data_IF_276646706396
#
_entry.id   IF_276646706396
#
_cell.length_a   1.000
_cell.length_b   1.000
_cell.length_c   1.000
_cell.angle_alpha   90.00
_cell.angle_beta   90.00
_cell.angle_gamma   90.00
#
_symmetry.space_group_name_H-M   'P 1'
#
loop_
_entity.id
_entity.type
_entity.pdbx_description
1 polymer ?
#
# COMPACT_ATOMS: atom_id res chain seq x y z
N UNK A 1 14.06 71.14 49.11
CA UNK A 1 13.93 70.52 49.99
C UNK A 1 14.26 68.90 49.15
N UNK A 2 15.64 68.45 48.35
CA UNK A 2 16.53 68.35 48.90
C UNK A 2 16.19 66.64 49.87
N UNK A 3 16.65 65.53 48.78
CA UNK A 3 18.05 64.67 49.18
C UNK A 3 17.53 63.37 49.43
N UNK A 4 18.24 62.44 48.74
CA UNK A 4 19.47 61.70 48.59
C UNK A 4 18.84 60.61 47.68
N UNK A 5 19.62 60.00 46.26
CA UNK A 5 19.46 58.54 46.25
C UNK A 5 21.38 58.27 46.12
N UNK A 6 21.33 56.49 46.55
CA UNK A 6 22.03 55.85 44.95
C UNK A 6 21.51 54.25 44.38
N UNK A 7 21.52 54.38 43.28
CA UNK A 7 21.53 53.11 42.51
C UNK A 7 22.58 52.05 42.92
N UNK A 8 22.79 50.37 42.29
CA UNK A 8 21.80 50.05 41.06
C UNK A 8 21.92 48.80 41.06
N UNK A 9 20.97 47.98 40.35
CA UNK A 9 21.84 47.01 39.32
C UNK A 9 21.13 46.91 38.20
N UNK A 10 21.67 47.11 36.99
CA UNK A 10 21.51 46.97 35.52
C UNK A 10 21.89 45.67 34.84
N UNK A 11 21.29 44.76 34.61
CA UNK A 11 22.26 44.43 33.42
C UNK A 11 21.04 42.81 32.36
N UNK A 12 21.09 43.10 31.09
CA UNK A 12 20.39 43.22 29.70
C UNK A 12 21.38 42.82 29.15
N UNK A 13 21.30 42.12 27.75
CA UNK A 13 22.00 40.68 27.57
C UNK A 13 23.11 41.15 26.81
N UNK A 14 24.02 40.66 26.81
CA UNK A 14 25.35 40.11 26.07
C UNK A 14 24.96 39.33 24.69
N UNK A 15 25.78 39.30 23.73
CA UNK A 15 25.10 38.82 22.05
C UNK A 15 26.55 38.47 21.42
N UNK A 16 27.03 37.19 21.29
CA UNK A 16 28.07 36.89 20.47
C UNK A 16 28.06 36.74 19.43
N UNK A 17 28.99 37.33 18.35
CA UNK A 17 29.13 36.95 16.89
C UNK A 17 30.47 37.69 16.33
N UNK A 18 31.39 37.70 15.23
CA UNK A 18 31.65 36.18 14.93
C UNK A 18 33.62 35.92 14.71
N UNK A 19 33.67 34.99 14.40
CA UNK A 19 34.93 35.01 13.73
C UNK A 19 35.11 34.31 13.00
N UNK A 20 35.83 34.50 11.48
CA UNK A 20 36.50 34.40 10.58
C UNK A 20 37.65 34.47 10.18
N UNK A 21 38.17 32.93 9.66
CA UNK A 21 39.71 32.77 9.11
C UNK A 21 40.03 32.00 8.22
N UNK A 22 40.27 32.75 6.91
CA UNK A 22 40.95 31.40 5.93
C UNK A 22 41.92 32.29 5.33
N UNK A 23 43.00 32.18 4.21
CA UNK A 23 43.18 30.73 3.72
C UNK A 23 44.93 30.04 3.82
N UNK A 24 45.29 29.10 3.87
CA UNK A 24 46.11 28.75 3.00
C UNK A 24 46.17 27.14 2.11
N UNK A 25 47.30 26.99 1.18
CA UNK A 25 47.25 26.24 0.12
C UNK A 25 48.33 25.27 -0.11
N UNK A 26 48.44 24.41 -0.63
CA UNK A 26 49.98 23.62 -1.36
C UNK A 26 50.26 22.20 -0.53
N UNK A 27 50.70 21.24 -0.64
CA UNK A 27 50.38 20.78 -2.06
C UNK A 27 50.59 19.23 -2.01
N UNK A 28 50.53 18.23 -2.79
CA UNK A 28 50.80 16.87 -3.21
C UNK A 28 51.73 16.20 -2.99
N UNK A 29 51.97 14.59 -2.88
CA UNK A 29 52.89 14.24 -4.22
C UNK A 29 52.06 12.74 -4.58
N UNK A 30 52.18 12.63 -5.86
CA UNK A 30 51.93 10.81 -6.46
C UNK A 30 54.03 10.73 -6.01
N UNK A 31 54.13 9.11 -6.28
CA UNK A 31 53.27 7.59 -6.92
C UNK A 31 54.02 7.32 -7.08
N UNK A 32 54.02 5.47 -7.37
CA UNK A 32 54.96 4.27 -7.06
C UNK A 32 54.25 2.98 -6.88
N UNK A 33 53.28 2.03 -7.20
CA UNK A 33 53.83 1.08 -8.26
C UNK A 33 54.04 -0.11 -8.04
N UNK A 34 53.31 -0.77 -7.99
CA UNK A 34 53.88 -2.13 -8.35
C UNK A 34 52.24 -3.32 -8.26
N UNK A 35 52.28 -4.16 -8.89
CA UNK A 35 51.04 -4.94 -9.55
C UNK A 35 51.71 -6.59 -10.19
N UNK A 36 51.33 -7.68 -9.71
CA UNK A 36 50.28 -7.99 -11.01
C UNK A 36 48.50 -8.96 -10.57
N UNK A 37 48.41 -9.25 -11.50
CA UNK A 37 47.63 -10.65 -11.77
C UNK A 37 46.22 -11.07 -10.56
N UNK A 38 45.36 -10.66 -11.34
CA UNK A 38 44.43 -11.54 -11.94
C UNK A 38 43.18 -12.96 -10.83
N UNK A 39 42.35 -12.38 -10.03
CA UNK A 39 41.81 -13.66 -10.73
C UNK A 39 40.05 -13.32 -10.06
N UNK A 40 38.84 -13.75 -10.96
CA UNK A 40 37.40 -14.09 -11.05
C UNK A 40 37.20 -14.03 -9.98
N UNK A 41 35.84 -13.76 -9.06
CA UNK A 41 34.35 -13.93 -8.62
C UNK A 41 33.35 -12.55 -8.53
N UNK A 42 32.36 -13.07 -9.52
CA UNK A 42 30.67 -11.74 -9.19
C UNK A 42 30.47 -13.14 -8.64
N UNK A 43 29.59 -12.50 -7.52
CA UNK A 43 28.21 -12.78 -6.54
C UNK A 43 27.46 -12.81 -7.74
N UNK A 44 26.49 -13.91 -8.05
CA UNK A 44 25.47 -13.88 -8.43
C UNK A 44 24.04 -14.21 -7.66
N UNK A 45 23.17 -13.29 -7.02
CA UNK A 45 22.01 -13.36 -6.22
C UNK A 45 21.07 -14.03 -7.22
N UNK A 46 20.08 -14.89 -6.94
CA UNK A 46 19.38 -15.53 -7.70
C UNK A 46 18.13 -14.78 -7.89
N UNK A 47 17.33 -14.11 -8.59
CA UNK A 47 15.85 -13.91 -8.26
C UNK A 47 15.70 -15.14 -9.43
N UNK A 48 14.37 -15.72 -7.98
CA UNK A 48 12.68 -16.19 -8.44
C UNK A 48 11.83 -17.15 -7.28
N UNK A 49 11.32 -16.02 -6.78
CA UNK A 49 10.50 -16.82 -6.26
C UNK A 49 8.87 -16.34 -6.46
N UNK A 50 8.39 -16.03 -7.66
CA UNK A 50 7.36 -15.94 -8.28
C UNK A 50 6.49 -16.72 -9.26
N UNK A 51 7.18 -17.83 -9.43
CA UNK A 51 7.06 -19.28 -10.47
C UNK A 51 6.08 -19.96 -10.36
N UNK A 52 5.31 -19.74 -9.40
CA UNK A 52 4.15 -21.01 -8.75
C UNK A 52 2.48 -20.62 -8.98
N UNK A 53 2.25 -20.14 -10.09
CA UNK A 53 1.09 -20.27 -10.47
C UNK A 53 0.75 -20.25 -11.66
N UNK A 54 1.14 -21.36 -12.75
CA UNK A 54 0.78 -20.94 -13.96
C UNK A 54 0.52 -22.54 -14.70
N UNK A 55 -0.56 -23.47 -14.83
CA UNK A 55 -0.40 -24.21 -16.05
C UNK A 55 0.40 -25.39 -16.30
N UNK A 56 -0.18 -26.59 -15.80
CA UNK A 56 0.58 -27.76 -16.03
C UNK A 56 0.45 -28.22 -17.65
N UNK A 57 1.64 -28.43 -18.04
CA UNK A 57 1.32 -28.88 -19.82
C UNK A 57 0.92 -30.19 -20.05
N UNK A 58 0.21 -30.09 -21.04
CA UNK A 58 -0.99 -31.59 -22.01
C UNK A 58 0.40 -32.02 -21.97
N UNK A 59 0.36 -33.86 -22.23
CA UNK A 59 0.59 -34.60 -22.66
C UNK A 59 0.32 -35.45 -23.84
N UNK A 60 1.01 -35.87 -24.88
CA UNK A 60 0.59 -36.33 -26.43
C UNK A 60 0.45 -37.86 -25.78
N UNK A 61 -0.44 -38.76 -27.08
CA UNK A 61 -0.88 -39.87 -27.10
C UNK A 61 0.26 -40.78 -27.60
N UNK A 62 0.23 -42.38 -26.80
CA UNK A 62 0.76 -43.35 -27.87
C UNK A 62 0.17 -44.41 -27.57
N UNK A 63 -0.17 -45.02 -28.83
CA UNK A 63 -1.00 -46.53 -29.21
C UNK A 63 0.80 -47.57 -29.07
N UNK A 64 0.18 -49.16 -29.05
CA UNK A 64 -1.07 -49.93 -28.93
C UNK A 64 -0.56 -51.02 -28.39
N UNK A 65 -0.77 -52.42 -27.92
CA UNK A 65 -2.21 -52.59 -28.84
C UNK A 65 -3.23 -53.92 -27.58
N UNK A 66 -4.21 -53.91 -28.29
CA UNK A 66 -5.25 -54.78 -27.94
C UNK A 66 -5.35 -55.86 -27.70
N UNK A 67 -5.93 -56.52 -26.15
CA UNK A 67 -6.57 -57.92 -26.27
C UNK A 67 -8.09 -58.02 -25.56
N UNK A 68 -8.86 -58.89 -26.35
CA UNK A 68 -10.04 -58.77 -26.02
C UNK A 68 -11.06 -59.65 -25.31
N UNK A 69 -12.00 -59.54 -24.38
CA UNK A 69 -13.67 -59.93 -24.26
C UNK A 69 -14.11 -59.19 -23.28
N UNK A 70 -15.19 -59.00 -23.04
CA UNK A 70 -16.25 -59.31 -22.13
C UNK A 70 -16.87 -58.30 -20.84
N UNK A 71 -17.38 -57.64 -20.85
CA UNK A 71 -17.90 -57.59 -19.82
C UNK A 71 -18.73 -57.98 -18.83
N UNK A 72 -18.89 -57.69 -17.09
CA UNK A 72 -19.96 -56.94 -16.97
C UNK A 72 -20.22 -55.68 -15.98
N UNK A 73 -20.02 -54.27 -16.71
CA UNK A 73 -19.83 -53.73 -15.70
C UNK A 73 -21.23 -53.96 -14.46
N UNK A 74 -21.19 -53.52 -13.03
CA UNK A 74 -21.94 -54.42 -11.84
C UNK A 74 -22.84 -53.40 -11.72
N UNK A 75 -23.39 -52.48 -12.67
CA UNK A 75 -24.39 -51.54 -12.35
C UNK A 75 -25.79 -52.09 -11.47
N UNK A 76 -25.99 -52.60 -10.35
CA UNK A 76 -26.62 -52.96 -9.67
C UNK A 76 -27.22 -52.10 -8.90
N UNK A 77 -28.34 -51.50 -8.96
CA UNK A 77 -29.03 -50.12 -8.20
C UNK A 77 -29.78 -51.27 -7.12
N UNK A 78 -28.85 -51.08 -5.81
CA UNK A 78 -29.53 -51.30 -4.38
C UNK A 78 -30.07 -50.07 -3.61
N UNK A 79 -31.42 -49.78 -3.40
CA UNK A 79 -31.97 -48.75 -2.80
C UNK A 79 -32.00 -48.92 -0.97
N UNK A 80 -32.13 -47.91 -0.13
CA UNK A 80 -32.17 -47.87 1.05
C UNK A 80 -31.03 -48.40 1.99
N UNK A 81 -30.35 -47.09 2.50
CA UNK A 81 -30.14 -46.97 3.74
C UNK A 81 -29.52 -45.32 4.48
N UNK A 82 -31.14 -44.84 4.58
CA UNK A 82 -31.02 -43.70 5.50
C UNK A 82 -30.27 -43.65 6.41
N UNK A 83 -29.41 -43.66 6.67
CA UNK A 83 -28.66 -42.98 8.30
C UNK A 83 -28.81 -41.86 7.83
N UNK A 84 -29.52 -40.81 8.25
CA UNK A 84 -29.06 -39.49 8.69
C UNK A 84 -28.63 -39.04 9.78
N UNK A 85 -27.46 -39.29 9.47
CA UNK A 85 -26.33 -38.99 10.77
C UNK A 85 -26.78 -37.39 10.88
N UNK A 86 -27.98 -37.01 11.29
CA UNK A 86 -28.09 -35.76 11.85
C UNK A 86 -27.32 -35.20 13.18
N UNK A 87 -26.14 -34.40 13.02
CA UNK A 87 -26.01 -34.47 14.15
C UNK A 87 -26.29 -33.23 14.79
N UNK A 88 -26.70 -33.56 16.09
CA UNK A 88 -27.56 -33.01 16.82
C UNK A 88 -27.76 -31.52 17.08
N UNK A 89 -28.62 -30.70 16.68
CA UNK A 89 -28.63 -28.92 16.50
C UNK A 89 -27.85 -28.86 18.00
N UNK A 90 -27.35 -28.01 17.74
CA UNK A 90 -26.64 -26.97 18.77
C UNK A 90 -27.50 -26.71 19.26
N UNK A 91 -27.48 -26.52 20.87
CA UNK A 91 -28.47 -26.06 22.03
C UNK A 91 -28.27 -24.38 21.69
N UNK A 92 -29.59 -23.95 21.57
CA UNK A 92 -29.64 -22.09 21.62
C UNK A 92 -29.51 -21.54 22.71
N UNK A 93 -28.02 -21.46 22.88
CA UNK A 93 -28.14 -20.43 24.29
C UNK A 93 -27.98 -19.06 24.38
N UNK A 94 -29.01 -18.53 24.50
CA UNK A 94 -29.28 -17.45 24.89
C UNK A 94 -28.48 -16.92 25.80
N UNK A 95 -28.13 -15.44 25.43
CA UNK A 95 -27.40 -14.66 26.21
C UNK A 95 -28.10 -13.19 26.53
N UNK A 96 -27.99 -12.52 28.25
CA UNK A 96 -28.36 -11.56 28.24
C UNK A 96 -27.49 -10.55 28.16
N UNK A 97 -27.93 -9.05 26.89
CA UNK A 97 -26.62 -8.36 27.02
C UNK A 97 -26.46 -7.61 28.21
N UNK A 98 -25.06 -7.59 28.15
CA UNK A 98 -24.38 -6.86 29.32
C UNK A 98 -24.41 -5.23 29.24
N UNK A 99 -24.54 -4.89 27.76
CA UNK A 99 -24.36 -3.26 27.63
C UNK A 99 -25.57 -3.54 26.60
N UNK A 100 -27.05 -2.51 26.70
CA UNK A 100 -27.49 -2.32 25.69
C UNK A 100 -27.63 -1.25 25.06
N UNK A 101 -26.88 -1.13 23.91
CA UNK A 101 -26.90 0.41 23.13
C UNK A 101 -28.10 0.79 22.08
N UNK A 102 -29.33 1.42 23.32
CA UNK A 102 -30.38 2.21 23.23
C UNK A 102 -30.58 3.19 21.66
N UNK A 103 -29.48 4.24 21.85
CA UNK A 103 -28.94 5.18 20.84
C UNK A 103 -28.55 4.78 19.84
N UNK A 104 -29.48 4.94 18.73
CA UNK A 104 -28.26 5.06 17.36
C UNK A 104 -27.96 6.00 17.26
N UNK A 105 -26.59 5.98 17.48
CA UNK A 105 -25.76 7.03 16.64
C UNK A 105 -25.62 7.26 15.05
N UNK A 106 -25.93 9.01 15.33
CA UNK A 106 -26.01 8.72 13.53
C UNK A 106 -23.98 9.05 13.12
N UNK A 107 -24.19 7.86 11.97
CA UNK A 107 -22.45 8.09 11.74
C UNK A 107 -22.60 8.57 10.52
N UNK A 108 -21.58 9.69 10.76
CA UNK A 108 -21.40 10.30 9.32
C UNK A 108 -19.68 9.84 9.12
N UNK A 109 -19.72 9.94 7.52
CA UNK A 109 -18.10 9.38 7.18
C UNK A 109 -17.39 10.70 6.79
N UNK A 110 -16.94 11.53 7.13
CA UNK A 110 -16.39 12.60 6.45
C UNK A 110 -15.61 12.78 5.27
N UNK A 111 -16.78 12.39 4.18
CA UNK A 111 -16.88 12.23 2.64
C UNK A 111 -17.95 13.35 2.16
N UNK A 112 -18.84 13.87 2.53
CA UNK A 112 -20.20 14.55 2.35
C UNK A 112 -19.93 15.49 1.38
N UNK A 113 -18.52 16.79 1.77
CA UNK A 113 -18.27 17.79 1.51
C UNK A 113 -17.83 17.58 0.00
N UNK A 114 -17.55 15.90 -0.44
CA UNK A 114 -16.79 15.31 -1.56
C UNK A 114 -17.53 15.24 -3.06
N UNK A 115 -16.96 15.20 -3.93
CA UNK A 115 -17.31 14.83 -5.14
C UNK A 115 -16.44 13.57 -5.43
N UNK A 116 -16.72 12.29 -5.62
CA UNK A 116 -16.84 10.88 -6.27
C UNK A 116 -15.67 10.71 -7.59
N UNK A 117 -15.00 11.44 -8.40
CA UNK A 117 -14.11 11.66 -9.04
C UNK A 117 -13.74 10.44 -10.04
N UNK A 118 -13.54 9.37 -9.29
CA UNK A 118 -13.15 8.45 -10.04
C UNK A 118 -13.83 7.00 -8.60
N UNK A 119 -14.01 5.69 -9.28
CA UNK A 119 -14.38 4.61 -7.92
C UNK A 119 -13.85 3.52 -8.86
N UNK A 120 -13.45 2.64 -8.39
CA UNK A 120 -13.02 1.10 -9.14
C UNK A 120 -12.57 0.13 -8.31
N UNK A 121 -12.49 -1.28 -8.15
CA UNK A 121 -12.58 -2.59 -7.65
C UNK A 121 -10.78 -2.69 -7.44
N UNK A 122 -10.37 -2.58 -6.37
CA UNK A 122 -9.08 -2.47 -6.25
C UNK A 122 -8.30 -3.81 -5.17
N UNK A 123 -7.06 -4.21 -4.93
CA UNK A 123 -6.89 -4.76 -4.15
C UNK A 123 -5.08 -4.10 -3.55
N UNK A 124 -4.85 -3.54 -2.73
CA UNK A 124 -3.98 -2.88 -1.99
C UNK A 124 -2.92 -3.59 -1.35
N UNK A 125 -1.58 -3.27 -1.47
CA UNK A 125 -0.48 -3.77 -0.26
C UNK A 125 0.23 -2.25 -0.07
N UNK A 126 0.74 -2.66 1.02
CA UNK A 126 2.50 -2.05 1.55
C UNK A 126 3.40 -2.59 1.52
N UNK A 127 4.29 -1.94 1.23
CA UNK A 127 5.89 -2.51 1.57
C UNK A 127 6.25 -2.48 2.88
N UNK A 128 6.33 -3.89 3.29
CA UNK A 128 7.08 -3.70 4.88
C UNK A 128 8.76 -3.83 4.76
N UNK A 129 9.24 -2.88 5.27
CA UNK A 129 10.48 -2.04 5.04
C UNK A 129 11.35 -3.79 5.92
N UNK A 130 11.05 -4.30 6.77
CA UNK A 130 11.78 -4.64 7.69
C UNK A 130 11.72 -6.25 6.73
N UNK A 131 10.59 -6.35 7.05
CA UNK A 131 10.52 -7.91 6.05
C UNK A 131 10.71 -8.33 4.59
N UNK A 132 11.15 -6.77 4.25
CA UNK A 132 11.30 -5.98 2.49
C UNK A 132 10.27 -6.94 1.50
N UNK A 133 8.87 -7.36 1.68
CA UNK A 133 7.97 -7.95 0.86
C UNK A 133 6.53 -7.13 1.27
N UNK A 134 5.93 -7.64 0.13
CA UNK A 134 4.66 -6.85 0.13
C UNK A 134 3.55 -7.59 1.12
N UNK A 135 2.72 -7.17 1.80
CA UNK A 135 1.94 -7.27 2.48
C UNK A 135 0.55 -6.49 2.00
N UNK A 136 -0.32 -7.44 2.02
CA UNK A 136 -2.06 -6.79 1.74
C UNK A 136 -2.27 -6.04 2.96
N UNK A 137 -2.90 -4.83 2.27
CA UNK A 137 -3.38 -3.88 3.09
C UNK A 137 -5.18 -3.80 3.36
N UNK A 138 -5.56 -4.17 2.11
CA UNK A 138 -6.56 -4.22 2.10
C UNK A 138 -7.53 -4.38 0.57
N UNK A 139 -8.74 -5.03 0.56
CA UNK A 139 -9.10 -5.24 -0.76
C UNK A 139 -10.84 -4.59 -0.58
N UNK A 140 -11.11 -3.83 -1.97
CA UNK A 140 -12.43 -2.59 -1.51
C UNK A 140 -12.69 -1.82 -2.69
N UNK A 141 -13.19 -0.89 -2.47
CA UNK A 141 -13.28 0.20 -3.69
C UNK A 141 -12.43 1.35 -2.99
N UNK A 142 -11.33 1.29 -3.98
CA UNK A 142 -10.49 2.90 -4.47
C UNK A 142 -11.46 4.03 -5.13
N UNK A 143 -11.36 4.89 -4.20
CA UNK A 143 -12.08 6.21 -4.84
C UNK A 143 -11.13 7.74 -5.17
N UNK A 144 -11.63 8.43 -5.90
CA UNK A 144 -10.49 9.68 -5.66
C UNK A 144 -11.58 10.72 -5.24
N UNK A 145 -11.83 11.44 -4.45
CA UNK A 145 -12.53 12.05 -3.94
C UNK A 145 -12.53 13.69 -3.66
N UNK A 146 -12.69 14.78 -4.69
CA UNK A 146 -12.58 15.53 -4.36
C UNK A 146 -13.43 16.71 -3.77
N UNK A 147 -12.34 17.86 -3.02
CA UNK A 147 -13.61 18.78 -2.25
C UNK A 147 -14.40 19.53 -2.72
N UNK A 148 -15.46 19.84 -2.25
CA UNK A 148 -16.08 21.12 -3.24
C UNK A 148 -15.66 22.24 -2.94
N UNK A 149 -15.57 22.51 -2.49
CA UNK A 149 -14.59 23.99 -1.77
C UNK A 149 -13.18 24.39 -2.18
N UNK A 150 -12.37 23.94 -1.70
CA UNK A 150 -10.63 23.63 -1.76
C UNK A 150 -10.41 23.29 -2.93
N UNK A 151 -11.12 22.39 -3.86
CA UNK A 151 -11.06 21.35 -4.97
C UNK A 151 -9.98 20.21 -4.97
N UNK A 152 -9.28 20.16 -3.80
CA UNK A 152 -8.27 19.09 -3.72
C UNK A 152 -8.67 18.08 -3.68
N UNK A 153 -8.39 16.91 -4.35
CA UNK A 153 -8.37 15.89 -4.44
C UNK A 153 -7.68 14.44 -3.55
N UNK A 154 -7.95 13.75 -3.04
CA UNK A 154 -7.97 12.55 -1.96
C UNK A 154 -8.39 11.46 -2.40
N UNK A 155 -7.07 9.93 -2.20
CA UNK A 155 -7.30 9.21 -2.53
C UNK A 155 -8.06 8.53 -1.23
N UNK A 156 -9.15 7.94 -1.33
CA UNK A 156 -9.36 7.14 -0.07
C UNK A 156 -9.72 5.77 -0.59
N UNK A 157 -9.65 4.60 0.15
CA UNK A 157 -9.65 3.35 -0.05
C UNK A 157 -10.57 2.51 1.14
N UNK A 158 -11.51 1.54 1.13
CA UNK A 158 -12.13 1.11 2.78
C UNK A 158 -12.18 -0.16 2.13
N UNK A 159 -11.74 -0.89 3.14
CA UNK A 159 -11.89 -2.90 2.97
C UNK A 159 -13.01 -3.03 3.36
N UNK A 160 -13.64 -4.19 2.26
CA UNK A 160 -14.62 -4.70 2.51
C UNK A 160 -15.33 -5.44 3.68
N UNK A 161 -16.65 -5.51 3.62
CA UNK A 161 -17.27 -5.73 4.71
C UNK A 161 -17.18 -5.04 6.35
N UNK A 162 -15.77 -4.57 6.82
CA UNK A 162 -15.37 -3.82 8.00
C UNK A 162 -15.54 -2.60 7.48
N UNK A 163 -15.35 -2.27 6.63
CA UNK A 163 -15.29 -0.72 5.60
C UNK A 163 -14.48 0.95 6.42
N UNK A 164 -13.47 -0.18 7.35
CA UNK A 164 -12.32 0.33 7.81
C UNK A 164 -11.40 0.65 7.01
N UNK A 165 -11.02 1.97 6.92
CA UNK A 165 -10.03 2.73 5.49
C UNK A 165 -8.77 1.89 5.67
N UNK A 166 -8.14 1.86 4.32
CA UNK A 166 -6.65 1.02 4.28
C UNK A 166 -5.86 1.96 3.64
N UNK A 167 -6.96 3.27 2.65
CA UNK A 167 -5.44 4.18 2.26
C UNK A 167 -6.48 6.10 2.55
N UNK A 168 -5.77 6.64 2.91
CA UNK A 168 -6.31 7.99 2.72
C UNK A 168 -5.33 8.85 2.96
N UNK A 169 -4.88 9.62 1.70
CA UNK A 169 -3.96 10.65 1.72
C UNK A 169 -4.18 11.66 0.63
N UNK A 170 -3.84 12.85 0.56
CA UNK A 170 -4.20 13.83 -0.65
C UNK A 170 -2.95 13.14 -2.01
N UNK A 171 -3.43 13.46 -3.05
CA UNK A 171 -2.69 13.24 -4.19
C UNK A 171 -2.04 14.04 -4.25
N UNK A 172 -0.72 14.06 -4.64
CA UNK A 172 0.43 15.46 -4.33
C UNK A 172 1.43 15.03 -5.46
N UNK A 173 1.78 16.57 -6.17
CA UNK A 173 2.51 16.54 -7.40
C UNK A 173 3.66 15.67 -7.42
N UNK A 174 4.49 15.65 -6.64
CA UNK A 174 5.49 14.25 -6.23
C UNK A 174 5.19 13.14 -6.25
N UNK A 175 3.88 12.58 -6.47
CA UNK A 175 3.82 10.67 -6.35
C UNK A 175 3.52 10.53 -7.93
N UNK A 176 4.35 9.21 -7.95
CA UNK A 176 4.96 8.70 -9.76
C UNK A 176 4.20 7.24 -9.19
N UNK A 177 3.03 7.32 -10.24
CA UNK A 177 3.14 5.84 -10.32
C UNK A 177 3.82 5.42 -11.27
N UNK A 178 4.55 4.23 -10.59
CA UNK A 178 5.72 3.34 -11.46
C UNK A 178 5.13 1.75 -11.55
N UNK A 179 5.32 1.23 -12.87
CA UNK A 179 4.39 -0.47 -13.28
C UNK A 179 5.71 -1.07 -11.74
N UNK A 180 4.78 -2.30 -11.48
CA UNK A 180 5.02 -3.19 -10.98
C UNK A 180 5.74 -4.24 -12.35
N UNK A 181 6.97 -4.96 -11.14
CA UNK A 181 7.55 -5.76 -11.98
C UNK A 181 6.64 -6.68 -12.34
N UNK A 182 6.73 -7.78 -13.30
CA UNK A 182 5.52 -8.96 -13.10
C UNK A 182 4.47 -8.60 -13.49
N UNK A 183 4.02 -7.47 -13.81
CA UNK A 183 2.37 -6.86 -13.67
C UNK A 183 1.94 -5.80 -14.34
N UNK A 184 1.45 -5.97 -15.62
CA UNK A 184 0.37 -5.05 -16.14
C UNK A 184 -0.83 -4.30 -15.97
N UNK A 185 -1.15 -4.77 -14.68
CA UNK A 185 -2.21 -3.92 -13.95
C UNK A 185 -1.99 -3.82 -12.23
N UNK A 186 -0.92 -3.36 -12.53
CA UNK A 186 -0.48 -2.84 -11.24
C UNK A 186 0.73 -1.94 -11.18
N UNK A 187 0.23 -0.78 -9.92
CA UNK A 187 1.17 0.69 -9.91
C UNK A 187 1.34 0.41 -8.50
N UNK A 188 2.92 1.02 -8.41
CA UNK A 188 3.54 1.59 -7.19
C UNK A 188 3.79 3.00 -7.01
N UNK A 189 3.32 3.28 -5.75
CA UNK A 189 4.02 5.21 -5.46
C UNK A 189 4.37 5.40 -3.91
N UNK A 190 4.83 5.99 -3.42
CA UNK A 190 5.18 6.32 -2.36
C UNK A 190 4.02 7.67 -2.14
N UNK A 191 3.71 7.62 -0.75
CA UNK A 191 2.37 8.54 -0.14
C UNK A 191 3.53 9.16 1.34
N UNK A 192 3.74 10.43 1.40
CA UNK A 192 4.82 10.67 2.56
C UNK A 192 3.55 11.12 3.79
N UNK A 193 2.02 11.15 3.71
CA UNK A 193 1.51 11.05 4.69
C UNK A 193 -0.17 10.81 4.59
N UNK A 194 0.61 8.96 4.72
CA UNK A 194 -1.47 8.35 4.70
C UNK A 194 -2.12 8.38 5.70
N UNK A 195 -3.14 8.65 6.23
CA UNK A 195 -3.84 8.64 7.84
C UNK A 195 -4.67 7.76 7.59
N UNK A 196 -4.67 6.30 7.20
CA UNK A 196 -5.70 5.44 7.28
C UNK A 196 -5.41 4.79 8.68
N UNK A 197 -4.17 4.56 8.85
CA UNK A 197 -4.32 3.76 10.38
C UNK A 197 -4.24 5.11 11.73
N UNK A 198 -4.23 6.39 11.89
CA UNK A 198 -3.99 7.33 12.55
C UNK A 198 -3.68 8.26 12.16
N UNK A 199 -2.38 8.54 12.84
CA UNK A 199 -1.53 9.59 12.60
C UNK A 199 -0.79 9.74 10.94
N UNK A 200 -0.12 10.71 10.28
CA UNK A 200 0.43 10.52 8.78
C UNK A 200 1.49 9.76 8.93
N UNK A 201 1.68 8.66 8.56
CA UNK A 201 2.58 7.78 8.14
C UNK A 201 2.92 8.04 6.53
N UNK A 202 4.64 8.09 6.18
CA UNK A 202 5.30 7.54 4.69
C UNK A 202 5.05 6.18 4.84
N UNK A 203 4.00 5.78 3.27
CA UNK A 203 3.60 4.48 3.05
C UNK A 203 4.17 4.14 1.79
N UNK A 204 4.76 3.34 1.12
CA UNK A 204 5.15 2.29 -0.09
C UNK A 204 4.12 1.60 -0.12
N UNK A 205 3.40 2.22 -1.46
CA UNK A 205 1.77 1.51 -1.89
C UNK A 205 2.01 0.88 -3.23
N UNK A 206 1.01 -0.34 -3.04
CA UNK A 206 1.34 -0.95 -4.64
C UNK A 206 -0.30 -1.11 -4.38
N UNK A 207 -0.84 -0.82 -5.86
CA UNK A 207 -2.75 -0.81 -5.76
C UNK A 207 -2.72 -1.99 -7.25
N UNK A 208 -3.20 -3.32 -7.11
CA UNK A 208 -3.88 -4.02 -8.34
C UNK A 208 -5.19 -3.75 -8.97
N UNK A 209 -5.20 -4.33 -10.45
CA UNK A 209 -7.10 -4.08 -10.79
C UNK A 209 -7.16 -5.46 -11.37
N UNK A 210 -8.86 -5.73 -11.91
CA UNK A 210 -8.22 -7.18 -12.61
C UNK A 210 -8.36 -7.33 -13.60
N UNK A 211 -7.79 -6.22 -14.58
CA UNK A 211 -6.96 -5.81 -15.95
C UNK A 211 -6.49 -4.86 -16.25
N UNK A 212 -5.51 -4.94 -17.07
CA UNK A 212 -4.46 -3.62 -17.37
C UNK A 212 -5.40 -2.28 -17.81
N UNK A 213 -6.60 -2.41 -18.67
CA UNK A 213 -7.42 -1.48 -18.74
C UNK A 213 -7.48 -0.70 -17.65
N UNK A 214 -8.11 -1.23 -16.36
CA UNK A 214 -8.77 -0.96 -15.32
C UNK A 214 -7.55 -0.19 -14.77
N UNK A 215 -6.59 -0.58 -14.39
CA UNK A 215 -5.20 -0.24 -13.96
C UNK A 215 -4.75 1.34 -15.10
N UNK A 216 -5.15 1.49 -16.17
CA UNK A 216 -4.63 2.15 -17.05
C UNK A 216 -5.67 3.53 -16.50
N UNK A 217 -7.10 3.37 -16.26
CA UNK A 217 -8.24 4.32 -16.69
C UNK A 217 -8.03 4.67 -14.97
N UNK A 218 -7.36 3.95 -14.10
CA UNK A 218 -7.02 4.32 -12.55
C UNK A 218 -5.82 5.26 -12.60
N UNK A 219 -4.97 5.43 -13.26
CA UNK A 219 -3.59 6.12 -13.71
C UNK A 219 -3.96 7.06 -14.35
N UNK A 220 -5.18 7.33 -15.46
CA UNK A 220 -4.96 8.29 -15.99
C UNK A 220 -5.97 9.39 -14.95
N UNK A 221 -7.22 8.96 -14.09
CA UNK A 221 -7.37 9.39 -13.30
C UNK A 221 -6.57 9.84 -12.30
N UNK A 222 -6.04 9.97 -12.07
CA UNK A 222 -4.65 10.01 -10.94
C UNK A 222 -3.45 11.05 -11.35
N UNK A 223 -3.23 10.42 -12.47
CA UNK A 223 -2.60 11.95 -13.38
C UNK A 223 -3.09 13.12 -13.35
N UNK A 224 -4.40 12.90 -13.69
CA UNK A 224 -5.85 14.26 -13.84
C UNK A 224 -5.55 14.85 -12.72
N UNK A 225 -6.21 14.30 -11.09
CA UNK A 225 -6.40 14.72 -10.11
C UNK A 225 -4.95 15.09 -9.67
N UNK A 226 -3.49 14.50 -10.21
CA UNK A 226 -2.53 15.56 -9.15
C UNK A 226 -2.14 16.58 -10.15
N UNK A 227 -1.94 17.02 -11.55
CA UNK A 227 -2.36 18.05 -12.09
C UNK A 227 -3.09 19.18 -11.91
N UNK A 228 -4.39 18.74 -11.63
CA UNK A 228 -5.58 19.58 -10.79
C UNK A 228 -4.93 20.57 -9.77
N UNK A 229 -4.41 19.20 -8.56
CA UNK A 229 -4.29 19.64 -7.09
C UNK A 229 -2.98 20.18 -7.26
N UNK A 230 -1.84 20.27 -8.22
CA UNK A 230 -0.83 20.81 -8.23
C UNK A 230 -0.66 22.47 -8.37
N UNK A 231 -1.83 22.96 -9.44
CA UNK A 231 -2.44 24.44 -9.36
C UNK A 231 -2.25 24.93 -7.84
N UNK A 232 -3.36 24.05 -7.41
CA UNK A 232 -3.99 24.51 -6.43
C UNK A 232 -2.88 24.45 -4.81
N UNK A 233 -1.90 23.64 -4.93
CA UNK A 233 -0.88 23.96 -4.45
C UNK A 233 0.53 24.80 -4.35
N UNK A 234 0.31 25.05 -5.72
CA UNK A 234 1.24 26.08 -6.30
C UNK A 234 0.60 27.51 -5.76
N UNK A 235 -0.34 27.81 -5.62
CA UNK A 235 -1.17 28.99 -5.37
C UNK A 235 -1.24 29.58 -3.49
N UNK A 236 -0.93 28.45 -2.63
CA UNK A 236 -0.77 28.69 -1.08
C UNK A 236 0.87 28.92 -1.18
#
# INVERSE_FOLDING_TARGET
>A
MSDTQPDPTTTAPEAEKPQETTPATTEAPQAEEEKPATESAAPKTTDNVFSMFGGGPKKEKKEEPEDDKDEPSGSSKAQKGEDEDEAPESPDVHFEPVIRLTEKVETKTNEELEEQTFKMRAKLFRFDRDSKEWKERGTGDVRLLKHKENHKTRLVMRRDKTLKVCANHYIVPDMKLSPNVGSDRSWVWNAAADVSEGEPEAQTLAIRFANSENANLFKEAFETAQKENEKLLSEQ
#
